data_IF_798691481601
#
_entry.id   IF_798691481601
#
_cell.length_a   1.000
_cell.length_b   1.000
_cell.length_c   1.000
_cell.angle_alpha   90.00
_cell.angle_beta   90.00
_cell.angle_gamma   90.00
#
_symmetry.space_group_name_H-M   'P 1'
#
loop_
_entity.id
_entity.type
_entity.pdbx_description
1 polymer ?
#
# COMPACT_ATOMS: atom_id res chain seq x y z
N UNK A 1 18.77 -15.47 -51.05
CA UNK A 1 18.44 -16.25 -50.32
C UNK A 1 17.67 -15.99 -49.05
N UNK A 2 16.69 -15.44 -48.72
CA UNK A 2 15.95 -15.32 -47.68
C UNK A 2 15.67 -16.40 -46.76
N UNK A 3 16.98 -16.22 -45.18
CA UNK A 3 16.96 -17.23 -44.50
C UNK A 3 15.83 -16.42 -43.20
N UNK A 4 14.84 -17.12 -43.34
CA UNK A 4 13.78 -17.41 -42.14
C UNK A 4 14.33 -17.89 -41.04
N UNK A 5 15.05 -17.58 -40.17
CA UNK A 5 15.45 -17.87 -39.08
C UNK A 5 14.17 -18.14 -38.13
N UNK A 6 13.87 -18.95 -38.01
CA UNK A 6 12.46 -19.39 -36.98
C UNK A 6 13.46 -19.48 -35.32
N UNK A 7 13.25 -18.33 -34.91
CA UNK A 7 13.61 -18.15 -32.85
C UNK A 7 12.53 -18.68 -32.78
N UNK A 8 12.52 -19.92 -31.80
CA UNK A 8 11.60 -20.60 -31.41
C UNK A 8 11.73 -19.25 -30.06
N UNK A 9 10.26 -18.60 -29.88
CA UNK A 9 9.78 -18.20 -29.31
C UNK A 9 9.62 -18.13 -27.75
N UNK A 10 9.71 -19.02 -27.50
CA UNK A 10 9.15 -19.88 -26.10
C UNK A 10 10.52 -19.63 -25.13
N UNK A 11 11.66 -19.50 -25.34
CA UNK A 11 12.75 -19.19 -24.18
C UNK A 11 12.80 -17.87 -23.77
N UNK A 12 12.64 -16.77 -24.33
CA UNK A 12 13.01 -15.40 -24.17
C UNK A 12 11.76 -14.39 -24.19
N UNK A 13 10.47 -14.56 -22.98
CA UNK A 13 9.48 -13.79 -22.90
C UNK A 13 9.73 -12.27 -21.84
N UNK A 14 11.31 -11.84 -22.18
CA UNK A 14 11.85 -10.93 -21.72
C UNK A 14 10.86 -9.36 -21.94
N UNK A 15 9.40 -9.20 -21.26
CA UNK A 15 9.04 -7.50 -21.14
C UNK A 15 9.69 -6.44 -21.15
N UNK A 16 9.84 -6.17 -22.52
CA UNK A 16 11.28 -4.60 -22.16
C UNK A 16 9.91 -3.37 -21.70
N UNK A 17 9.84 -2.80 -21.13
CA UNK A 17 9.38 -1.97 -20.31
C UNK A 17 9.70 -0.71 -21.54
N UNK A 18 9.35 -0.51 -22.35
CA UNK A 18 9.47 0.86 -23.19
C UNK A 18 8.88 2.34 -22.83
N UNK A 19 7.88 2.00 -21.52
CA UNK A 19 7.49 3.19 -21.55
C UNK A 19 7.91 4.16 -20.44
N UNK A 20 8.38 5.22 -20.68
CA UNK A 20 9.06 6.66 -19.84
C UNK A 20 8.98 6.73 -18.31
N UNK A 21 7.51 5.99 -17.67
CA UNK A 21 7.54 5.71 -16.51
C UNK A 21 7.30 4.44 -15.87
N UNK A 22 8.33 3.35 -16.75
CA UNK A 22 8.18 1.79 -16.39
C UNK A 22 7.11 1.51 -15.56
N UNK A 23 5.90 1.81 -16.28
CA UNK A 23 4.64 1.50 -15.74
C UNK A 23 4.10 0.07 -15.23
N UNK A 24 4.92 -0.43 -16.44
CA UNK A 24 4.70 -2.39 -16.04
C UNK A 24 6.29 -2.92 -15.82
N UNK A 25 6.90 -2.46 -14.97
CA UNK A 25 8.15 -3.15 -14.25
C UNK A 25 8.34 -2.69 -13.01
N UNK A 26 8.43 -3.71 -11.88
CA UNK A 26 8.56 -3.34 -10.26
C UNK A 26 10.57 -2.99 -10.37
N UNK A 27 10.81 -2.16 -9.39
CA UNK A 27 12.00 -1.75 -8.90
C UNK A 27 12.48 -3.23 -7.92
N UNK A 28 14.27 -3.67 -8.47
CA UNK A 28 14.71 -4.69 -8.16
C UNK A 28 14.53 -4.97 -6.74
N UNK A 29 14.42 -3.52 -5.73
CA UNK A 29 14.10 -4.09 -4.39
C UNK A 29 12.76 -4.92 -4.66
N UNK A 30 11.51 -4.29 -4.93
CA UNK A 30 10.26 -5.09 -4.60
C UNK A 30 10.50 -6.36 -5.08
N UNK A 31 11.21 -6.98 -6.29
CA UNK A 31 11.71 -7.93 -7.27
C UNK A 31 12.34 -8.89 -6.21
N UNK A 32 12.95 -8.46 -5.34
CA UNK A 32 14.11 -9.23 -4.65
C UNK A 32 13.15 -9.97 -3.40
N UNK A 33 12.35 -8.87 -2.76
CA UNK A 33 11.31 -9.01 -1.87
C UNK A 33 10.76 -10.40 -1.90
N UNK A 34 9.91 -10.00 -3.31
CA UNK A 34 8.54 -10.82 -3.50
C UNK A 34 9.64 -12.42 -4.10
N UNK A 35 9.99 -12.31 -4.51
CA UNK A 35 10.66 -13.37 -5.03
C UNK A 35 11.29 -14.51 -4.05
N UNK A 36 11.79 -13.75 -2.44
CA UNK A 36 12.14 -14.65 -1.45
C UNK A 36 11.04 -15.05 -0.22
N UNK A 37 9.87 -14.23 -0.42
CA UNK A 37 8.51 -14.54 0.53
C UNK A 37 8.23 -16.16 0.52
N UNK A 38 8.12 -16.83 1.28
CA UNK A 38 7.82 -18.23 1.58
C UNK A 38 6.35 -18.14 2.26
N UNK A 39 5.55 -17.28 3.07
CA UNK A 39 3.86 -17.35 3.38
C UNK A 39 2.93 -17.25 2.00
N UNK A 40 2.29 -18.26 1.65
CA UNK A 40 1.54 -17.92 0.82
C UNK A 40 0.26 -16.81 1.13
N UNK A 41 0.66 -16.07 0.43
CA UNK A 41 -0.53 -14.66 0.34
C UNK A 41 -1.72 -15.10 -1.08
N UNK A 42 -2.95 -14.63 -0.32
CA UNK A 42 -4.01 -14.38 -1.23
C UNK A 42 -3.86 -12.97 -1.59
N UNK A 43 -3.80 -12.42 -2.89
CA UNK A 43 -4.05 -11.06 -3.50
C UNK A 43 -5.33 -10.74 -3.81
N UNK A 44 -7.09 -10.25 -3.46
CA UNK A 44 -7.68 -10.38 -4.08
C UNK A 44 -7.99 -8.97 -4.45
N UNK A 45 -8.43 -8.65 -5.78
CA UNK A 45 -8.54 -7.43 -6.02
C UNK A 45 -10.49 -7.26 -6.27
N UNK A 46 -10.97 -6.61 -5.32
CA UNK A 46 -12.54 -6.36 -5.57
C UNK A 46 -12.69 -5.20 -6.00
N UNK A 47 -13.81 -5.02 -7.14
CA UNK A 47 -14.13 -3.57 -7.82
C UNK A 47 -15.22 -3.84 -8.79
N UNK A 48 -15.69 -2.51 -8.49
CA UNK A 48 -16.77 -1.97 -8.90
C UNK A 48 -17.00 -1.98 -10.89
N UNK A 49 -17.96 -3.14 -11.01
CA UNK A 49 -18.38 -2.83 -13.07
C UNK A 49 -18.31 -1.60 -13.29
N UNK A 50 -18.83 -0.89 -12.59
CA UNK A 50 -19.19 0.96 -12.94
C UNK A 50 -18.03 0.99 -13.41
N UNK A 51 -16.72 0.83 -12.61
CA UNK A 51 -15.25 1.46 -12.53
C UNK A 51 -14.54 1.15 -13.92
N UNK A 52 -15.47 -0.23 -14.71
CA UNK A 52 -14.37 -0.52 -15.71
C UNK A 52 -14.84 0.23 -16.88
N UNK A 53 -16.17 1.08 -16.68
CA UNK A 53 -16.53 1.82 -17.74
C UNK A 53 -16.53 2.72 -18.05
N UNK A 54 -15.89 3.20 -16.35
CA UNK A 54 -14.87 5.27 -16.45
C UNK A 54 -13.75 5.15 -16.92
N UNK A 55 -12.92 4.01 -16.28
CA UNK A 55 -11.53 4.54 -16.30
C UNK A 55 -11.04 3.14 -16.66
N UNK A 56 -9.84 2.90 -17.73
CA UNK A 56 -9.08 2.44 -17.93
C UNK A 56 -7.76 2.17 -16.80
N UNK A 57 -7.78 2.65 -15.47
CA UNK A 57 -7.27 2.55 -14.77
C UNK A 57 -6.98 0.99 -13.73
N UNK A 58 -8.17 0.40 -13.76
CA UNK A 58 -8.58 -0.91 -13.75
C UNK A 58 -7.86 -2.11 -14.32
N UNK A 59 -8.03 -1.78 -15.68
CA UNK A 59 -7.16 -2.61 -16.08
C UNK A 59 -5.15 -2.74 -15.86
N UNK A 60 -5.37 -0.99 -15.83
CA UNK A 60 -4.10 -1.16 -15.32
C UNK A 60 -3.45 -1.34 -14.33
N UNK A 61 -4.16 -1.91 -12.93
CA UNK A 61 -4.25 -2.33 -11.48
C UNK A 61 -4.08 -3.65 -11.52
N UNK A 62 -5.29 -4.29 -12.45
CA UNK A 62 -5.29 -6.21 -12.77
C UNK A 62 -3.53 -6.28 -13.45
N UNK A 63 -3.01 -5.37 -14.37
CA UNK A 63 -1.85 -5.84 -15.36
C UNK A 63 -0.51 -5.46 -14.00
N UNK A 64 -0.98 -4.45 -13.38
CA UNK A 64 -0.17 -4.40 -12.27
C UNK A 64 0.12 -5.51 -11.23
N UNK A 65 -1.12 -5.74 -10.77
CA UNK A 65 -1.27 -7.31 -9.35
C UNK A 65 -0.58 -8.46 -10.19
N UNK A 66 -0.42 -8.92 -11.65
CA UNK A 66 -0.64 -9.93 -12.04
C UNK A 66 1.38 -9.89 -12.19
N UNK A 67 2.19 -8.98 -11.64
CA UNK A 67 3.16 -8.40 -12.09
C UNK A 67 3.53 -9.13 -10.36
N UNK A 68 3.12 -9.16 -9.71
CA UNK A 68 3.91 -9.65 -8.52
C UNK A 68 3.61 -11.29 -8.19
N UNK A 69 2.02 -11.58 -9.22
CA UNK A 69 1.47 -13.21 -9.47
C UNK A 69 3.17 -14.13 -10.41
N UNK A 70 3.28 -13.29 -10.97
CA UNK A 70 4.31 -13.79 -12.00
C UNK A 70 5.47 -14.20 -11.97
N UNK A 71 6.16 -13.50 -10.43
CA UNK A 71 7.68 -13.26 -9.68
C UNK A 71 7.31 -14.18 -8.54
N UNK A 72 5.95 -15.18 -7.93
CA UNK A 72 6.09 -16.24 -6.73
C UNK A 72 4.74 -16.96 -6.70
N UNK A 73 5.44 -17.97 -6.75
CA UNK A 73 4.56 -18.86 -6.82
C UNK A 73 3.87 -18.99 -5.33
N UNK A 74 3.77 -18.38 -3.94
CA UNK A 74 3.55 -17.71 -3.42
C UNK A 74 2.35 -17.21 -3.03
N UNK A 75 2.23 -16.32 -4.41
CA UNK A 75 0.93 -15.49 -4.74
C UNK A 75 -0.02 -15.76 -5.09
N UNK A 76 -1.02 -16.07 -4.55
CA UNK A 76 -2.33 -16.56 -5.60
C UNK A 76 -3.70 -15.23 -5.91
N UNK A 77 -3.50 -14.96 -7.08
CA UNK A 77 -4.35 -13.57 -7.51
C UNK A 77 -5.83 -13.91 -7.48
N UNK A 78 -6.83 -12.98 -7.70
CA UNK A 78 -7.87 -13.26 -7.41
C UNK A 78 -8.51 -11.58 -8.18
N UNK A 79 -9.07 -11.87 -9.31
CA UNK A 79 -10.35 -10.97 -9.33
C UNK A 79 -11.79 -10.26 -9.22
N UNK A 80 -12.45 -10.16 -8.39
CA UNK A 80 -13.03 -10.32 -8.00
C UNK A 80 -14.45 -8.94 -8.25
N UNK A 81 -15.48 -9.14 -8.94
CA UNK A 81 -16.53 -7.95 -8.86
C UNK A 81 -17.57 -7.39 -7.89
N UNK A 82 -17.31 -6.69 -7.60
CA UNK A 82 -18.88 -6.12 -6.77
C UNK A 82 -19.34 -5.74 -6.98
N UNK A 83 -20.90 -6.78 -6.85
CA UNK A 83 -22.26 -6.30 -7.56
C UNK A 83 -23.10 -6.28 -6.24
N UNK A 84 -24.65 -6.44 -6.21
CA UNK A 84 -25.05 -6.22 -4.90
C UNK A 84 -25.42 -7.54 -4.19
N UNK A 85 -25.42 -8.89 -4.83
CA UNK A 85 -25.44 -9.81 -4.31
C UNK A 85 -24.29 -10.74 -4.08
N UNK A 86 -23.03 -10.28 -4.44
CA UNK A 86 -21.68 -10.92 -4.00
C UNK A 86 -21.41 -11.23 -3.38
N UNK A 87 -20.22 -12.19 -2.67
CA UNK A 87 -19.74 -12.54 -1.34
C UNK A 87 -18.81 -11.54 -0.91
N UNK A 88 -18.20 -10.94 -2.01
CA UNK A 88 -17.07 -10.21 -1.82
C UNK A 88 -17.63 -9.10 -1.11
N UNK A 89 -18.73 -8.39 -1.72
CA UNK A 89 -19.47 -7.35 -1.05
C UNK A 89 -19.60 -7.45 0.81
N UNK A 90 -20.24 -8.72 0.98
CA UNK A 90 -20.46 -9.23 2.37
C UNK A 90 -19.00 -8.73 3.06
N UNK A 91 -17.86 -9.83 2.15
CA UNK A 91 -16.59 -9.63 2.94
C UNK A 91 -16.19 -8.17 3.08
N UNK A 92 -15.85 -7.09 2.18
CA UNK A 92 -15.56 -5.88 1.93
C UNK A 92 -15.97 -5.09 3.77
N UNK A 93 -17.48 -5.66 3.57
CA UNK A 93 -18.39 -4.73 4.72
C UNK A 93 -18.46 -5.21 6.25
N UNK A 94 -17.48 -6.97 6.00
CA UNK A 94 -16.95 -7.20 7.48
C UNK A 94 -15.90 -6.55 7.80
N UNK A 95 -14.88 -6.49 6.61
CA UNK A 95 -14.25 -5.47 6.87
C UNK A 95 -13.77 -3.74 6.85
N UNK A 96 -15.02 -3.37 7.01
CA UNK A 96 -15.64 -1.98 7.24
C UNK A 96 -14.83 -1.21 6.33
N UNK A 97 -14.71 -2.20 4.79
CA UNK A 97 -14.16 -1.14 3.90
C UNK A 97 -15.81 -0.41 2.99
N UNK A 98 -15.25 0.80 3.42
CA UNK A 98 -16.90 2.00 2.25
C UNK A 98 -16.70 2.28 1.02
N UNK A 99 -17.90 2.18 0.55
CA UNK A 99 -17.33 2.76 -0.99
C UNK A 99 -16.97 4.10 -1.13
N UNK A 100 -16.75 4.16 -2.34
CA UNK A 100 -16.36 5.70 -2.58
C UNK A 100 -17.70 6.21 -3.54
N UNK A 101 -17.93 7.18 -3.23
CA UNK A 101 -19.16 7.81 -4.37
C UNK A 101 -18.74 8.04 -5.20
N UNK A 102 -19.26 7.97 -6.54
CA UNK A 102 -18.16 8.98 -7.91
C UNK A 102 -19.51 9.27 -8.54
N UNK A 103 -19.58 10.71 -9.04
CA UNK A 103 -20.28 11.04 -10.07
C UNK A 103 -20.45 10.71 -11.41
N UNK A 104 -21.14 10.66 -12.16
CA UNK A 104 -21.15 9.98 -13.46
C UNK A 104 -22.39 11.36 -14.02
N UNK A 105 -21.88 11.84 -15.10
CA UNK A 105 -22.22 12.72 -15.98
C UNK A 105 -22.45 11.87 -17.19
N UNK A 106 -23.98 11.66 -17.68
CA UNK A 106 -24.14 10.95 -18.75
C UNK A 106 -24.77 12.46 -19.70
N UNK A 107 -24.75 12.20 -20.62
CA UNK A 107 -25.57 13.45 -21.57
C UNK A 107 -26.64 14.27 -21.04
N UNK A 108 -27.81 13.34 -20.16
CA UNK A 108 -28.81 13.87 -19.50
C UNK A 108 -29.43 14.17 -18.28
N UNK A 109 -28.62 13.13 -17.29
CA UNK A 109 -28.47 13.39 -15.68
C UNK A 109 -27.24 13.33 -14.97
N UNK A 110 -27.22 13.46 -14.03
CA UNK A 110 -25.84 13.57 -13.10
C UNK A 110 -26.81 12.08 -12.48
N UNK A 111 -25.50 10.73 -12.37
CA UNK A 111 -26.24 10.19 -11.23
C UNK A 111 -24.80 9.79 -10.65
N UNK A 112 -25.12 9.46 -9.01
CA UNK A 112 -24.16 9.16 -7.84
C UNK A 112 -23.64 7.67 -8.12
N UNK A 113 -22.78 6.99 -8.37
CA UNK A 113 -22.48 5.54 -7.92
C UNK A 113 -21.37 5.11 -6.79
N UNK A 114 -22.07 3.84 -6.15
CA UNK A 114 -21.14 3.51 -5.10
C UNK A 114 -20.24 2.85 -5.29
N UNK A 115 -18.94 3.08 -5.38
CA UNK A 115 -18.22 1.92 -6.12
C UNK A 115 -16.66 1.51 -5.09
N UNK A 116 -16.47 -0.18 -5.58
CA UNK A 116 -15.51 -0.43 -4.61
C UNK A 116 -13.89 -0.54 -5.69
N UNK A 117 -13.03 -0.65 -5.15
CA UNK A 117 -11.49 -0.71 -5.75
C UNK A 117 -10.60 -0.88 -4.72
N UNK A 118 -10.95 -2.42 -4.05
CA UNK A 118 -10.10 -2.65 -2.89
C UNK A 118 -9.07 -4.05 -2.94
N UNK A 119 -7.86 -3.46 -2.93
CA UNK A 119 -7.04 -4.50 -2.44
C UNK A 119 -6.98 -5.45 -1.00
N UNK A 120 -7.37 -6.81 -1.24
CA UNK A 120 -7.32 -7.67 -0.11
C UNK A 120 -6.03 -8.91 0.44
N UNK A 121 -5.04 -8.22 1.35
CA UNK A 121 -4.19 -9.32 1.22
C UNK A 121 -4.21 -10.77 1.96
N UNK A 122 -4.12 -11.75 2.03
CA UNK A 122 -4.81 -12.56 3.26
C UNK A 122 -3.77 -13.45 3.38
N UNK A 123 -3.45 -14.01 4.51
CA UNK A 123 -2.47 -15.59 4.95
C UNK A 123 -3.27 -15.95 5.26
N UNK A 124 -3.10 -17.44 6.06
CA UNK A 124 -3.81 -18.25 6.74
C UNK A 124 -4.43 -17.68 8.11
N UNK A 125 -3.53 -16.79 9.09
CA UNK A 125 -3.73 -16.07 10.09
C UNK A 125 -3.86 -14.34 10.20
N UNK A 126 -3.39 -13.85 9.03
CA UNK A 126 -3.66 -12.49 9.02
C UNK A 126 -3.80 -12.04 7.64
N UNK A 127 -4.26 -10.46 7.91
CA UNK A 127 -4.50 -10.10 6.71
C UNK A 127 -4.39 -8.59 6.40
N UNK A 128 -4.31 -8.01 5.50
CA UNK A 128 -3.97 -6.36 5.22
C UNK A 128 -4.55 -5.88 3.86
N UNK A 129 -5.33 -4.48 4.17
CA UNK A 129 -6.23 -4.43 3.36
C UNK A 129 -5.72 -3.05 2.44
N UNK A 130 -5.85 -2.62 1.34
CA UNK A 130 -6.16 -1.54 0.78
C UNK A 130 -7.22 -1.11 0.61
N UNK A 131 -7.98 -0.28 1.18
CA UNK A 131 -9.62 0.38 1.29
C UNK A 131 -9.73 0.89 -0.58
N UNK A 132 -8.66 1.43 -1.15
CA UNK A 132 -9.35 2.09 -2.28
C UNK A 132 -7.60 2.12 -3.25
N UNK A 133 -7.71 1.39 -3.94
CA UNK A 133 -6.84 1.43 -4.99
C UNK A 133 -7.51 1.87 -6.18
N UNK A 134 -6.67 3.02 -6.84
CA UNK A 134 -7.57 4.05 -8.18
C UNK A 134 -6.49 3.76 -9.06
N UNK A 135 -4.99 4.14 -8.43
CA UNK A 135 -3.59 4.22 -9.40
C UNK A 135 -2.50 3.40 -9.56
N UNK A 136 -1.68 3.39 -10.12
CA UNK A 136 -0.84 2.35 -9.63
C UNK A 136 0.66 2.72 -9.16
N UNK A 137 0.63 4.57 -8.97
CA UNK A 137 1.89 5.20 -8.87
C UNK A 137 2.26 5.04 -7.60
N UNK A 138 1.41 4.78 -6.46
CA UNK A 138 1.85 4.04 -4.99
C UNK A 138 1.49 2.71 -5.05
N UNK A 139 1.04 2.06 -5.63
CA UNK A 139 0.35 0.68 -5.32
C UNK A 139 1.81 -0.42 -5.35
N UNK A 140 2.91 -0.33 -5.81
CA UNK A 140 4.23 -0.98 -5.65
C UNK A 140 4.58 -0.66 -4.01
N UNK A 141 4.54 0.36 -3.63
CA UNK A 141 4.90 0.76 -2.22
C UNK A 141 4.14 -0.17 -1.24
N UNK A 142 2.56 0.25 -1.73
CA UNK A 142 1.56 -0.23 -0.84
C UNK A 142 1.51 -1.70 -0.54
N UNK A 143 1.45 -2.40 -1.45
CA UNK A 143 1.64 -3.76 -1.84
C UNK A 143 2.84 -4.54 -1.47
N UNK A 144 4.19 -3.88 -1.43
CA UNK A 144 4.90 -4.51 -1.00
C UNK A 144 5.52 -4.13 0.46
N UNK A 145 5.27 -3.30 0.79
CA UNK A 145 4.83 -3.34 2.18
C UNK A 145 3.87 -3.62 3.41
N UNK A 146 2.95 -4.23 2.69
CA UNK A 146 1.82 -5.06 3.27
C UNK A 146 2.23 -6.51 3.19
N UNK A 147 2.95 -7.16 2.01
CA UNK A 147 3.30 -8.16 1.36
C UNK A 147 4.13 -8.46 2.56
N UNK A 148 5.34 -7.60 3.15
CA UNK A 148 6.05 -7.92 3.88
C UNK A 148 5.86 -8.14 5.45
N UNK A 149 5.26 -6.93 5.74
CA UNK A 149 4.07 -7.10 7.16
C UNK A 149 3.36 -8.46 7.47
N UNK A 150 2.95 -8.70 6.01
CA UNK A 150 2.51 -9.96 6.35
C UNK A 150 3.47 -11.60 6.28
N UNK A 151 4.68 -11.26 5.89
CA UNK A 151 5.79 -12.50 5.79
C UNK A 151 6.20 -12.30 7.23
N UNK A 152 6.28 -11.22 7.54
CA UNK A 152 7.21 -10.89 9.03
C UNK A 152 6.27 -10.70 10.15
N UNK A 153 5.34 -11.19 9.98
CA UNK A 153 4.21 -10.81 11.19
C UNK A 153 4.59 -9.84 12.04
N UNK A 154 5.82 -8.77 11.28
CA UNK A 154 5.76 -7.67 11.77
C UNK A 154 5.06 -6.31 10.77
N UNK A 155 4.45 -5.03 11.54
CA UNK A 155 3.79 -4.31 10.77
C UNK A 155 4.72 -3.39 10.92
N UNK A 156 4.95 -2.25 9.98
CA UNK A 156 6.27 -1.27 10.09
C UNK A 156 5.66 -0.44 11.18
N UNK A 157 6.88 0.12 11.69
CA UNK A 157 5.96 0.93 12.97
C UNK A 157 6.76 2.69 12.75
N UNK A 158 6.10 3.90 13.68
CA UNK A 158 6.91 4.71 13.20
C UNK A 158 6.15 5.13 14.61
N UNK A 159 6.87 6.31 14.88
CA UNK A 159 6.56 6.90 16.22
C UNK A 159 6.41 8.70 15.73
N UNK A 160 5.10 9.06 15.81
CA UNK A 160 5.19 10.44 15.43
C UNK A 160 5.02 11.73 16.44
N UNK A 161 6.29 12.25 16.46
CA UNK A 161 5.83 13.66 17.73
C UNK A 161 5.95 14.71 16.77
N UNK A 162 5.20 15.33 18.14
CA UNK A 162 4.61 17.32 17.79
C UNK A 162 5.56 17.60 18.54
N UNK A 163 6.73 18.68 17.76
CA UNK A 163 7.07 19.37 18.54
C UNK A 163 7.25 20.57 19.34
N UNK A 164 5.56 20.93 18.99
CA UNK A 164 5.02 22.67 19.34
C UNK A 164 3.68 22.78 20.28
N UNK A 165 3.66 21.49 21.14
CA UNK A 165 2.65 21.08 21.58
C UNK A 165 1.09 21.13 20.94
N UNK A 166 1.16 21.22 19.55
CA UNK A 166 0.00 21.37 18.90
C UNK A 166 -0.75 19.70 18.81
N UNK A 167 -1.97 19.71 19.24
CA UNK A 167 -2.54 18.45 18.83
C UNK A 167 -1.86 17.43 17.33
N UNK A 168 -1.79 16.55 17.52
CA UNK A 168 -1.68 16.03 15.54
C UNK A 168 -2.82 15.99 15.22
N UNK A 169 -4.06 16.28 15.73
CA UNK A 169 -5.40 15.96 14.97
C UNK A 169 -5.78 17.22 14.49
N UNK A 170 -5.41 18.34 14.80
CA UNK A 170 -5.19 19.65 13.85
C UNK A 170 -4.85 19.92 13.02
N UNK A 171 -3.24 19.87 12.98
CA UNK A 171 -2.11 20.24 12.07
C UNK A 171 -1.67 19.04 11.30
N UNK A 172 -2.17 17.94 12.03
CA UNK A 172 -0.97 16.94 11.16
C UNK A 172 -2.11 15.05 10.76
N UNK A 173 -3.38 15.33 11.23
CA UNK A 173 -4.07 14.93 10.81
C UNK A 173 -3.72 13.84 9.29
N UNK A 174 -3.77 14.32 8.69
CA UNK A 174 -3.80 14.04 7.17
C UNK A 174 -2.81 13.26 7.02
N UNK A 175 -1.17 13.52 7.81
CA UNK A 175 -0.16 12.51 7.58
C UNK A 175 0.21 11.58 8.77
N UNK A 176 -0.95 11.70 9.44
CA UNK A 176 -0.45 10.10 10.32
C UNK A 176 -1.38 9.20 9.51
N UNK A 177 -3.07 9.56 9.30
CA UNK A 177 -3.88 8.79 8.62
C UNK A 177 -2.83 8.35 7.61
N UNK A 178 -2.58 8.89 5.98
CA UNK A 178 -1.21 8.63 5.29
C UNK A 178 -1.07 7.58 5.59
N UNK A 179 0.11 7.44 6.54
CA UNK A 179 0.53 6.81 7.08
C UNK A 179 0.24 5.28 7.53
N UNK A 180 -1.10 5.35 8.07
CA UNK A 180 -2.12 3.81 8.84
C UNK A 180 -2.55 3.45 6.89
N UNK A 181 -2.29 4.60 6.43
CA UNK A 181 -3.28 3.73 4.99
C UNK A 181 -2.44 2.79 4.46
N UNK A 182 -0.74 3.31 4.73
CA UNK A 182 0.27 2.48 3.91
C UNK A 182 0.76 1.65 4.92
N UNK A 183 -0.21 0.97 5.78
CA UNK A 183 -0.06 -0.08 6.59
C UNK A 183 0.91 0.06 8.05
N UNK A 184 1.16 1.37 8.58
CA UNK A 184 2.62 1.17 9.56
C UNK A 184 1.53 1.34 10.65
N UNK A 185 1.76 0.59 11.69
CA UNK A 185 1.69 1.55 13.38
C UNK A 185 1.93 2.46 13.52
N UNK A 186 1.04 3.98 13.90
CA UNK A 186 1.55 4.93 13.92
C UNK A 186 1.03 5.00 15.33
N UNK A 187 1.82 5.62 16.59
CA UNK A 187 2.24 5.98 18.03
C UNK A 187 2.38 6.98 17.78
N UNK A 188 0.93 7.83 18.37
CA UNK A 188 0.85 9.40 18.63
C UNK A 188 1.01 9.86 19.48
N UNK A 189 0.90 9.01 20.92
CA UNK A 189 0.62 9.52 22.44
C UNK A 189 1.97 9.24 23.14
N UNK A 190 3.00 8.60 22.31
CA UNK A 190 4.37 9.33 23.12
C UNK A 190 5.01 10.47 22.90
N UNK A 191 5.40 10.54 24.57
CA UNK A 191 5.91 11.92 24.94
C UNK A 191 7.69 11.93 24.06
N UNK A 192 8.52 13.40 23.84
CA UNK A 192 9.34 12.74 23.99
C UNK A 192 10.70 11.98 24.88
N UNK A 193 10.09 12.53 26.16
CA UNK A 193 11.24 11.68 27.07
C UNK A 193 10.66 10.65 27.32
N UNK A 194 9.87 9.80 27.12
CA UNK A 194 9.38 8.52 27.06
C UNK A 194 10.26 7.74 25.95
N UNK A 195 10.59 8.08 24.69
CA UNK A 195 11.21 7.42 23.93
C UNK A 195 12.01 6.25 24.10
N UNK A 196 13.16 6.76 25.44
CA UNK A 196 13.85 6.00 26.13
C UNK A 196 13.49 3.89 26.11
N UNK A 197 12.02 4.74 26.31
CA UNK A 197 11.18 3.30 27.23
C UNK A 197 10.96 2.62 25.58
N UNK A 198 10.54 2.60 24.53
CA UNK A 198 10.09 2.41 23.33
C UNK A 198 11.40 1.60 22.97
N UNK A 199 11.00 0.73 21.55
CA UNK A 199 12.07 -0.22 21.20
C UNK A 199 12.68 0.70 19.81
N UNK A 200 13.90 1.05 19.99
CA UNK A 200 14.74 1.98 19.06
C UNK A 200 14.79 1.36 17.83
N UNK A 201 14.62 0.27 17.57
CA UNK A 201 13.89 0.24 15.95
C UNK A 201 13.32 0.74 15.32
N UNK A 202 12.04 1.09 16.17
CA UNK A 202 10.82 2.21 15.59
C UNK A 202 11.33 3.62 15.52
N UNK A 203 11.35 3.98 14.02
CA UNK A 203 11.96 5.12 13.60
C UNK A 203 11.04 6.65 14.21
N UNK A 204 11.48 7.87 14.23
CA UNK A 204 10.52 8.74 15.13
C UNK A 204 10.42 9.76 13.86
N UNK A 205 9.17 9.91 13.46
CA UNK A 205 8.97 11.29 12.44
C UNK A 205 8.43 12.22 13.66
N UNK A 206 9.45 13.25 13.57
CA UNK A 206 9.41 14.37 14.28
C UNK A 206 8.61 15.77 13.36
N UNK A 207 7.81 16.48 13.46
CA UNK A 207 6.53 17.22 13.16
C UNK A 207 6.72 18.36 13.96
N UNK A 208 7.03 19.61 13.31
CA UNK A 208 6.84 20.93 14.05
C UNK A 208 8.12 21.36 15.01
N UNK A 209 9.00 21.72 14.72
CA UNK A 209 10.20 21.71 15.67
C UNK A 209 10.10 23.24 16.44
N UNK A 210 9.49 23.94 16.34
CA UNK A 210 9.68 25.52 16.27
C UNK A 210 9.95 26.13 17.68
N UNK A 211 8.81 24.73 19.08
CA UNK A 211 8.98 25.36 20.48
C UNK A 211 9.37 24.17 21.09
N UNK A 212 10.60 23.03 20.77
CA UNK A 212 10.89 22.41 20.66
C UNK A 212 12.22 22.94 22.45
N UNK A 213 11.86 22.71 23.39
CA UNK A 213 12.46 22.71 24.35
C UNK A 213 14.17 22.45 24.09
N UNK A 214 15.08 22.85 25.17
CA UNK A 214 16.35 22.40 24.95
C UNK A 214 16.28 20.90 25.68
N UNK A 215 15.36 20.37 26.70
CA UNK A 215 15.61 19.68 26.95
C UNK A 215 14.97 18.01 26.29
N UNK A 216 14.16 18.56 25.14
CA UNK A 216 13.61 17.62 24.12
C UNK A 216 14.81 17.39 23.24
N UNK A 217 15.20 18.56 22.66
CA UNK A 217 16.20 18.21 22.05
C UNK A 217 17.64 17.60 22.23
N UNK A 218 18.36 17.36 23.88
CA UNK A 218 19.12 16.56 24.00
C UNK A 218 18.55 15.17 24.01
N UNK A 219 17.32 14.74 24.52
CA UNK A 219 16.75 13.63 23.96
C UNK A 219 17.10 13.20 23.08
N UNK A 220 16.27 13.90 22.02
CA UNK A 220 16.29 13.44 20.56
C UNK A 220 17.79 13.02 20.23
N UNK A 221 18.35 13.68 20.50
CA UNK A 221 20.08 13.62 20.36
C UNK A 221 20.85 12.63 20.93
N UNK A 222 20.40 12.06 21.73
CA UNK A 222 20.45 10.68 22.61
C UNK A 222 20.27 9.88 22.31
N UNK A 223 18.62 9.67 21.43
CA UNK A 223 18.33 8.67 20.68
C UNK A 223 18.71 8.40 19.61
N UNK A 224 19.18 9.62 18.79
CA UNK A 224 19.94 9.37 17.55
C UNK A 224 21.37 9.05 18.17
N UNK A 225 21.95 9.03 19.16
CA UNK A 225 23.47 8.50 19.25
C UNK A 225 23.61 6.91 19.18
N UNK A 226 22.17 6.93 20.04
CA UNK A 226 21.99 5.10 20.21
C UNK A 226 21.11 4.28 18.95
N UNK A 227 21.52 5.26 18.06
CA UNK A 227 21.20 4.61 16.56
C UNK A 227 19.74 4.45 16.01
N UNK A 228 18.56 5.09 16.98
CA UNK A 228 17.21 5.22 16.36
C UNK A 228 17.44 5.91 15.32
N UNK A 229 16.29 6.10 14.46
CA UNK A 229 16.45 6.99 12.88
C UNK A 229 15.38 7.92 13.50
N UNK A 230 15.41 9.03 13.49
CA UNK A 230 14.81 10.45 13.78
C UNK A 230 14.87 11.31 12.26
#
# INVERSE_FOLDING_TARGET
ILIFLFFDTTLFYTKIDFTKSKKYSLTNQTEEIIKNISTPINITYAYSPELANLNSQINEIQDFLKLYSDLSNNINLYFEKVTENSEIKSKLKNFEITPLQIETENSLNKTTASVYSSIILETENNYKIIPFAYSTNQLEYMLTSNILALETNQSQSVIVLVGNNLLIHDDYFDIVEWRKFLGFNVFTEIKIADLKNTNIEIPVLLLGTSNLKEEDCIQLESEFFRGRKV
#
